data_IF_624258735668
#
_entry.id   IF_624258735668
#
_cell.length_a   1.000
_cell.length_b   1.000
_cell.length_c   1.000
_cell.angle_alpha   90.00
_cell.angle_beta   90.00
_cell.angle_gamma   90.00
#
_symmetry.space_group_name_H-M   'P 1'
#
loop_
_entity.id
_entity.type
_entity.pdbx_description
1 polymer ?
#
# COMPACT_ATOMS: atom_id res chain seq x y z
N UNK A 1 -38.33 -39.00 43.55
CA UNK A 1 -37.06 -40.09 42.08
C UNK A 1 -37.17 -38.40 40.88
N UNK A 2 -37.54 -37.36 41.35
CA UNK A 2 -37.48 -36.10 40.04
C UNK A 2 -35.84 -35.07 40.22
N UNK A 3 -35.04 -35.37 41.60
CA UNK A 3 -33.62 -34.60 41.81
C UNK A 3 -32.79 -35.05 41.35
N UNK A 4 -32.38 -36.32 40.86
CA UNK A 4 -31.44 -37.47 40.52
C UNK A 4 -31.11 -37.07 39.00
N UNK A 5 -32.29 -36.72 38.08
CA UNK A 5 -32.24 -36.00 36.86
C UNK A 5 -31.83 -34.91 36.30
N UNK A 6 -32.02 -33.84 37.28
CA UNK A 6 -31.80 -32.25 37.30
C UNK A 6 -30.38 -32.26 37.25
N UNK A 7 -30.06 -32.78 38.17
CA UNK A 7 -28.49 -32.91 38.42
C UNK A 7 -27.75 -33.07 37.81
N UNK A 8 -27.65 -34.65 37.48
CA UNK A 8 -27.35 -35.18 36.20
C UNK A 8 -27.44 -34.20 35.01
N UNK A 9 -28.46 -33.71 34.68
CA UNK A 9 -28.57 -32.78 33.42
C UNK A 9 -27.14 -31.33 33.57
N UNK A 10 -27.53 -30.95 34.68
CA UNK A 10 -26.78 -29.79 35.22
C UNK A 10 -24.94 -30.00 34.69
N UNK A 11 -24.89 -30.88 35.27
CA UNK A 11 -23.09 -31.57 35.02
C UNK A 11 -22.97 -32.04 34.07
N UNK A 12 -24.06 -32.58 32.96
CA UNK A 12 -23.35 -33.25 32.12
C UNK A 12 -23.33 -32.31 31.14
N UNK A 13 -24.40 -31.50 30.83
CA UNK A 13 -24.34 -30.57 29.75
C UNK A 13 -23.39 -29.53 29.75
N UNK A 14 -22.64 -29.23 30.65
CA UNK A 14 -21.41 -28.27 30.40
C UNK A 14 -20.15 -29.32 30.58
N UNK A 15 -20.26 -30.50 30.86
CA UNK A 15 -19.08 -31.23 30.53
C UNK A 15 -19.08 -31.49 29.28
N UNK A 16 -19.94 -32.21 28.64
CA UNK A 16 -19.83 -32.48 26.82
C UNK A 16 -19.64 -31.23 26.52
N UNK A 17 -20.27 -29.85 26.57
CA UNK A 17 -19.98 -28.43 25.59
C UNK A 17 -18.22 -28.19 26.16
N UNK A 18 -17.51 -28.53 27.71
CA UNK A 18 -16.28 -28.81 27.76
C UNK A 18 -15.39 -29.36 26.64
N UNK A 19 -15.93 -30.55 26.70
CA UNK A 19 -15.31 -31.41 25.67
C UNK A 19 -15.25 -30.85 24.86
N UNK A 20 -16.32 -30.38 23.83
CA UNK A 20 -16.56 -30.25 22.76
C UNK A 20 -15.50 -29.27 21.99
N UNK A 21 -15.71 -28.46 23.04
CA UNK A 21 -14.63 -27.25 22.91
C UNK A 21 -13.19 -27.57 22.81
N UNK A 22 -12.92 -28.36 23.79
CA UNK A 22 -11.10 -28.64 23.92
C UNK A 22 -11.46 -29.54 22.86
N UNK A 23 -11.84 -30.94 21.92
CA UNK A 23 -12.06 -31.56 20.56
C UNK A 23 -12.11 -30.23 19.45
N UNK A 24 -12.84 -29.63 19.44
CA UNK A 24 -12.57 -28.19 18.30
C UNK A 24 -11.24 -27.43 18.53
N UNK A 25 -10.66 -27.10 19.68
CA UNK A 25 -9.61 -26.28 19.06
C UNK A 25 -8.07 -27.28 19.19
N UNK A 26 -8.48 -28.61 19.47
CA UNK A 26 -7.08 -29.42 19.45
C UNK A 26 -7.08 -29.94 17.54
N UNK A 27 -8.46 -29.90 16.77
CA UNK A 27 -8.72 -29.99 15.51
C UNK A 27 -8.33 -28.94 14.73
N UNK A 28 -8.42 -27.99 15.43
CA UNK A 28 -7.90 -26.54 14.34
C UNK A 28 -6.72 -25.89 14.78
N UNK A 29 -5.81 -26.76 15.53
CA UNK A 29 -4.18 -26.50 16.33
C UNK A 29 -3.95 -27.45 15.24
N UNK A 30 -4.42 -28.92 15.16
CA UNK A 30 -3.66 -30.32 14.05
C UNK A 30 -3.87 -29.34 12.98
N UNK A 31 -5.11 -28.89 12.03
CA UNK A 31 -5.35 -27.92 10.85
C UNK A 31 -4.04 -26.79 10.41
N UNK A 32 -3.74 -26.20 11.97
CA UNK A 32 -3.04 -25.14 11.77
C UNK A 32 -1.43 -25.44 12.20
N UNK A 33 -1.41 -26.80 12.40
CA UNK A 33 0.39 -26.67 12.14
C UNK A 33 1.06 -26.37 11.52
N UNK A 34 1.78 -25.51 11.49
CA UNK A 34 2.53 -25.34 10.53
C UNK A 34 3.68 -26.14 10.50
N UNK A 35 3.67 -27.40 9.03
CA UNK A 35 4.95 -28.10 8.77
C UNK A 35 5.99 -27.21 9.07
N UNK A 36 6.55 -27.70 10.05
CA UNK A 36 8.12 -27.86 10.42
C UNK A 36 9.00 -28.43 9.49
N UNK A 37 9.44 -27.70 8.52
CA UNK A 37 10.03 -27.81 7.63
C UNK A 37 11.49 -28.13 8.96
N UNK A 38 11.41 -29.83 8.40
CA UNK A 38 12.75 -30.56 9.21
C UNK A 38 13.87 -29.88 8.23
N UNK A 39 15.04 -28.95 8.74
CA UNK A 39 15.69 -28.39 8.03
C UNK A 39 16.70 -29.30 7.08
N UNK A 40 16.59 -29.99 6.16
CA UNK A 40 17.18 -30.65 5.07
C UNK A 40 18.84 -30.91 5.58
N UNK A 41 19.63 -31.29 5.56
CA UNK A 41 20.78 -31.45 5.84
C UNK A 41 21.41 -30.37 4.53
N UNK A 42 22.12 -29.48 5.23
CA UNK A 42 22.80 -28.42 3.96
C UNK A 42 23.97 -29.38 3.80
N UNK A 43 23.97 -29.77 2.22
CA UNK A 43 24.99 -30.53 1.67
C UNK A 43 26.62 -29.37 1.69
N UNK A 44 27.48 -29.79 1.81
CA UNK A 44 28.41 -28.86 1.84
C UNK A 44 28.16 -27.85 1.06
N UNK A 45 28.66 -26.55 0.80
CA UNK A 45 28.82 -25.95 -0.32
C UNK A 45 29.43 -25.93 -0.98
N UNK A 46 29.33 -25.91 -2.66
CA UNK A 46 30.41 -26.53 -3.43
C UNK A 46 31.63 -25.60 -3.29
N UNK A 47 32.48 -26.24 -3.20
CA UNK A 47 34.17 -25.21 -3.06
C UNK A 47 34.10 -23.91 -4.37
N UNK A 48 33.50 -22.91 -3.62
CA UNK A 48 34.21 -22.02 -3.85
C UNK A 48 35.60 -21.59 -4.78
N UNK A 49 35.42 -22.25 -6.44
CA UNK A 49 36.44 -22.16 -6.61
C UNK A 49 37.21 -20.49 -7.11
N UNK A 50 38.00 -20.26 -6.13
CA UNK A 50 39.05 -19.61 -6.30
C UNK A 50 39.32 -18.98 -7.28
N UNK A 51 39.61 -17.51 -8.20
CA UNK A 51 39.56 -17.20 -9.16
C UNK A 51 41.12 -17.40 -9.61
N UNK A 52 41.86 -18.18 -10.51
CA UNK A 52 43.38 -18.34 -11.21
C UNK A 52 44.15 -17.02 -10.76
N UNK A 53 45.19 -16.95 -10.48
CA UNK A 53 45.98 -15.93 -10.23
C UNK A 53 45.90 -15.14 -11.77
N UNK A 54 45.87 -14.19 -12.07
CA UNK A 54 45.74 -14.15 -13.54
C UNK A 54 47.48 -13.66 -13.41
N UNK A 55 48.19 -13.60 -15.15
CA UNK A 55 49.80 -13.82 -14.87
C UNK A 55 49.96 -11.79 -14.97
N UNK A 56 51.23 -11.54 -14.52
CA UNK A 56 51.62 -10.28 -14.07
C UNK A 56 51.62 -9.61 -15.84
N UNK A 57 50.45 -8.54 -15.91
CA UNK A 57 50.91 -6.91 -16.42
C UNK A 57 51.83 -7.33 -17.66
N UNK A 58 50.89 -7.16 -19.09
CA UNK A 58 51.59 -6.64 -20.49
C UNK A 58 51.39 -4.83 -19.68
N UNK A 59 52.67 -4.51 -19.55
CA UNK A 59 52.67 -3.13 -19.29
C UNK A 59 52.28 -2.61 -20.79
N UNK A 60 51.44 -1.88 -20.99
CA UNK A 60 51.43 -1.28 -22.45
C UNK A 60 52.33 0.20 -22.57
N UNK A 61 53.45 0.63 -23.42
CA UNK A 61 54.18 1.11 -23.52
C UNK A 61 53.82 2.61 -23.48
N UNK A 62 53.87 3.51 -22.77
CA UNK A 62 53.66 4.73 -22.92
C UNK A 62 53.44 5.72 -24.50
N UNK A 63 52.85 5.56 -25.27
CA UNK A 63 53.19 6.11 -26.49
C UNK A 63 53.51 7.40 -26.04
N UNK A 64 54.81 8.13 -26.42
CA UNK A 64 55.77 9.32 -26.81
C UNK A 64 54.80 10.47 -27.91
N UNK A 65 54.72 11.61 -26.96
CA UNK A 65 53.94 12.09 -27.85
C UNK A 65 52.42 12.23 -28.42
N UNK A 66 51.64 13.38 -27.59
CA UNK A 66 50.42 14.19 -28.48
C UNK A 66 50.44 15.39 -26.65
N UNK A 67 50.51 16.48 -26.45
CA UNK A 67 50.54 16.39 -26.00
C UNK A 67 48.64 17.18 -26.13
N UNK A 68 47.84 17.73 -25.37
CA UNK A 68 46.38 18.05 -25.77
C UNK A 68 46.29 19.32 -26.18
N UNK A 69 46.05 19.94 -27.29
CA UNK A 69 45.92 21.00 -27.28
C UNK A 69 45.30 22.01 -26.64
N UNK A 70 45.48 22.87 -25.56
CA UNK A 70 44.86 24.08 -24.63
C UNK A 70 43.92 24.48 -25.41
N UNK A 71 42.61 24.11 -25.99
CA UNK A 71 41.68 24.74 -26.19
C UNK A 71 40.89 25.52 -25.17
N UNK A 72 41.45 26.96 -25.17
CA UNK A 72 40.96 27.69 -24.06
C UNK A 72 39.37 27.56 -24.78
N UNK A 73 38.56 27.63 -23.76
CA UNK A 73 36.97 27.33 -24.34
C UNK A 73 36.78 28.67 -24.50
N UNK A 74 35.85 29.31 -25.73
CA UNK A 74 35.40 30.09 -25.95
C UNK A 74 34.52 31.11 -24.65
N UNK A 75 34.27 32.13 -24.45
CA UNK A 75 33.79 32.53 -23.11
C UNK A 75 32.36 32.40 -23.38
N UNK A 76 31.51 31.81 -22.23
CA UNK A 76 30.32 31.46 -22.14
C UNK A 76 29.27 32.73 -22.74
N UNK A 77 28.71 33.04 -23.73
CA UNK A 77 27.91 33.88 -23.53
C UNK A 77 26.43 33.22 -22.99
N UNK A 78 26.22 34.30 -21.64
CA UNK A 78 24.36 33.71 -21.23
C UNK A 78 23.51 33.78 -22.73
N UNK A 79 22.76 32.87 -22.81
CA UNK A 79 21.37 32.40 -23.89
C UNK A 79 21.22 33.71 -23.75
N UNK A 80 20.59 34.04 -25.30
CA UNK A 80 19.24 35.38 -25.12
C UNK A 80 18.07 35.00 -24.49
N UNK A 81 18.07 35.71 -23.19
CA UNK A 81 17.13 35.93 -22.29
C UNK A 81 15.27 35.21 -23.27
N UNK A 82 14.86 34.57 -23.01
CA UNK A 82 13.83 34.30 -23.56
C UNK A 82 12.72 35.00 -23.28
N UNK A 83 12.09 35.38 -24.16
CA UNK A 83 11.25 36.53 -24.26
C UNK A 83 10.28 35.43 -23.17
N UNK A 84 9.87 36.29 -21.87
CA UNK A 84 8.90 35.81 -21.05
C UNK A 84 7.56 35.90 -21.94
N UNK A 85 7.00 34.98 -22.77
CA UNK A 85 5.71 34.82 -23.00
C UNK A 85 5.13 34.41 -21.80
N UNK A 86 4.68 35.24 -21.51
CA UNK A 86 3.09 34.72 -20.25
C UNK A 86 2.42 34.77 -21.90
N UNK A 87 2.28 33.79 -22.22
CA UNK A 87 1.02 33.36 -23.28
C UNK A 87 0.57 32.27 -22.55
N UNK A 88 -0.83 32.68 -21.75
CA UNK A 88 -1.53 31.79 -21.26
C UNK A 88 -1.63 31.11 -21.30
N UNK A 89 -1.28 29.93 -21.01
CA UNK A 89 -1.96 28.33 -20.80
C UNK A 89 -2.98 28.19 -20.80
N UNK A 90 -4.06 28.12 -22.09
CA UNK A 90 -5.48 27.79 -21.40
C UNK A 90 -5.64 26.99 -20.61
N UNK A 91 -6.20 27.38 -19.81
CA UNK A 91 -6.72 26.69 -18.72
C UNK A 91 -7.45 25.22 -19.15
N UNK A 92 -6.90 24.32 -19.26
CA UNK A 92 -7.52 22.82 -19.28
C UNK A 92 -8.75 23.00 -19.79
N UNK A 93 -9.23 22.63 -21.18
CA UNK A 93 -10.57 22.65 -21.35
C UNK A 93 -11.54 22.18 -19.73
N UNK A 94 -12.56 22.77 -19.33
CA UNK A 94 -13.20 21.86 -18.43
C UNK A 94 -13.70 20.96 -19.11
N UNK A 95 -13.16 19.61 -17.67
CA UNK A 95 -13.58 18.09 -18.61
C UNK A 95 -14.71 17.74 -19.95
N UNK A 96 -13.92 17.55 -20.78
CA UNK A 96 -14.55 16.73 -21.55
C UNK A 96 -14.73 15.22 -20.76
N UNK A 97 -15.81 14.93 -20.78
CA UNK A 97 -16.54 13.62 -19.91
C UNK A 97 -15.84 12.40 -20.27
N UNK A 98 -14.43 11.92 -20.12
CA UNK A 98 -14.31 10.53 -19.86
C UNK A 98 -15.21 9.55 -18.85
N UNK A 99 -16.05 8.64 -19.87
CA UNK A 99 -16.44 7.58 -19.44
C UNK A 99 -16.08 6.56 -18.83
N UNK A 100 -14.58 7.04 -18.13
CA UNK A 100 -14.12 6.50 -17.09
C UNK A 100 -13.52 7.07 -15.89
N UNK A 101 -13.91 8.67 -16.08
CA UNK A 101 -13.30 9.39 -14.38
C UNK A 101 -14.69 8.86 -13.11
N UNK A 102 -13.64 8.59 -12.50
CA UNK A 102 -14.43 8.19 -11.05
C UNK A 102 -15.02 9.90 -10.09
N UNK A 103 -16.24 10.05 -10.38
CA UNK A 103 -16.75 11.11 -9.17
C UNK A 103 -16.36 10.38 -7.70
N UNK A 104 -15.29 11.17 -6.96
CA UNK A 104 -15.58 10.74 -5.78
C UNK A 104 -16.71 11.68 -4.61
N UNK A 105 -17.30 11.15 -3.72
CA UNK A 105 -18.28 11.90 -2.80
C UNK A 105 -17.81 12.03 -1.96
N UNK A 106 -17.23 13.34 -1.28
CA UNK A 106 -16.58 13.89 -0.37
C UNK A 106 -17.02 12.80 1.60
N UNK A 107 -15.89 11.92 1.27
CA UNK A 107 -15.88 11.17 3.05
C UNK A 107 -15.52 11.49 3.83
N UNK A 108 -16.66 11.54 4.89
CA UNK A 108 -16.05 11.60 6.21
C UNK A 108 -15.43 10.41 6.93
N UNK A 109 -14.15 10.96 7.53
CA UNK A 109 -13.45 10.35 8.58
C UNK A 109 -13.91 9.52 9.62
N UNK A 110 -14.46 8.42 9.36
CA UNK A 110 -15.27 7.80 10.47
C UNK A 110 -14.80 7.49 12.18
N UNK A 111 -13.25 8.17 12.15
CA UNK A 111 -12.64 7.99 13.70
C UNK A 111 -11.21 7.99 13.21
N UNK A 112 -10.95 9.17 13.66
CA UNK A 112 -9.64 9.20 14.05
C UNK A 112 -9.35 9.49 15.67
N UNK A 113 -8.52 8.27 16.00
CA UNK A 113 -7.89 7.61 17.28
C UNK A 113 -6.37 7.96 17.52
N UNK A 114 -6.49 9.51 18.08
CA UNK A 114 -4.99 9.83 18.02
C UNK A 114 -4.98 11.26 17.57
N UNK A 115 -3.70 11.92 17.80
CA UNK A 115 -3.66 13.44 17.97
C UNK A 115 -3.41 13.96 16.26
N UNK A 116 -4.41 13.57 15.04
CA UNK A 116 -4.43 13.97 13.79
C UNK A 116 -5.91 14.89 13.47
N UNK A 117 -5.84 16.44 12.98
CA UNK A 117 -6.86 16.63 12.28
C UNK A 117 -7.27 15.89 11.36
N UNK A 118 -8.52 15.79 11.07
CA UNK A 118 -9.35 14.77 9.85
C UNK A 118 -9.42 15.65 8.73
N UNK A 119 -9.19 16.90 8.55
CA UNK A 119 -8.74 17.22 7.32
C UNK A 119 -7.64 17.07 6.92
N UNK A 120 -6.39 17.37 7.49
CA UNK A 120 -4.82 16.87 6.94
C UNK A 120 -4.84 15.48 6.26
N UNK A 121 -5.91 14.59 7.25
CA UNK A 121 -5.84 13.17 6.42
C UNK A 121 -6.61 12.87 5.06
N UNK A 122 -7.79 13.75 4.94
CA UNK A 122 -8.19 13.83 3.96
C UNK A 122 -7.93 15.03 2.84
N UNK A 123 -7.06 15.82 3.16
CA UNK A 123 -5.99 16.25 2.23
C UNK A 123 -4.79 15.13 1.74
N UNK A 124 -4.55 14.72 2.61
CA UNK A 124 -3.21 13.79 2.09
C UNK A 124 -3.65 12.94 1.28
N UNK A 125 -5.19 12.47 1.87
CA UNK A 125 -5.91 11.25 0.87
C UNK A 125 -6.34 11.49 -0.44
N UNK A 126 -6.64 12.91 -0.40
CA UNK A 126 -6.82 13.23 -1.64
C UNK A 126 -5.85 13.36 -2.75
N UNK A 127 -4.68 13.92 -2.53
CA UNK A 127 -3.63 13.32 -3.51
C UNK A 127 -3.13 12.03 -3.94
N UNK A 128 -3.90 11.00 -3.15
CA UNK A 128 -3.43 9.92 -3.60
C UNK A 128 -4.73 9.14 -4.32
N UNK A 129 -5.81 9.62 -4.05
CA UNK A 129 -7.09 9.01 -5.15
C UNK A 129 -6.79 8.63 -6.21
N UNK A 130 -5.78 9.99 -7.18
CA UNK A 130 -5.70 9.03 -8.33
C UNK A 130 -5.30 8.12 -8.79
N UNK A 131 -3.99 7.55 -7.73
CA UNK A 131 -3.58 6.34 -7.48
C UNK A 131 -4.70 5.16 -7.48
N UNK A 132 -4.90 5.70 -6.11
CA UNK A 132 -6.09 4.50 -5.61
C UNK A 132 -7.22 4.46 -6.97
N UNK A 133 -7.80 5.33 -7.47
CA UNK A 133 -9.06 5.35 -8.89
C UNK A 133 -8.02 4.17 -9.56
N UNK A 134 -6.82 4.14 -10.09
CA UNK A 134 -6.38 3.61 -11.37
C UNK A 134 -6.70 1.40 -10.83
N UNK A 135 -6.52 1.44 -9.14
CA UNK A 135 -6.94 -0.14 -9.00
C UNK A 135 -8.20 -0.01 -9.22
N UNK A 136 -9.03 0.78 -9.76
CA UNK A 136 -10.63 0.49 -9.97
C UNK A 136 -10.83 0.43 -11.57
N UNK A 137 -10.22 0.65 -12.23
CA UNK A 137 -10.16 0.91 -14.11
C UNK A 137 -10.89 -0.45 -14.46
N UNK A 138 -10.42 -1.20 -14.08
CA UNK A 138 -10.34 -2.40 -14.54
C UNK A 138 -11.61 -3.74 -13.97
N UNK A 139 -11.74 -3.07 -12.53
CA UNK A 139 -13.12 -3.20 -11.86
C UNK A 139 -14.64 -2.63 -12.41
N UNK A 140 -13.73 -1.61 -12.18
CA UNK A 140 -15.37 -0.62 -12.94
C UNK A 140 -16.16 -0.65 -13.89
N UNK A 141 -15.63 -1.92 -14.86
CA UNK A 141 -16.39 -2.54 -16.15
C UNK A 141 -17.26 -3.31 -16.07
N UNK A 142 -16.62 -4.25 -15.18
CA UNK A 142 -17.45 -5.51 -14.17
C UNK A 142 -18.41 -5.33 -13.37
N UNK A 143 -18.37 -4.41 -12.31
CA UNK A 143 -19.22 -3.82 -11.36
C UNK A 143 -19.93 -2.37 -11.54
N UNK A 144 -20.73 -2.56 -12.71
CA UNK A 144 -21.69 -1.29 -12.26
C UNK A 144 -22.13 -0.42 -11.13
N UNK A 145 -22.21 0.47 -10.95
CA UNK A 145 -23.04 1.05 -9.57
C UNK A 145 -21.81 1.91 -8.74
N UNK A 146 -22.47 2.78 -7.75
CA UNK A 146 -21.53 2.44 -6.70
C UNK A 146 -20.88 1.61 -6.31
N UNK A 147 -19.59 2.21 -5.87
CA UNK A 147 -18.72 0.82 -5.00
C UNK A 147 -18.02 1.72 -4.17
N UNK A 148 -17.87 1.06 -3.36
CA UNK A 148 -17.15 1.21 -1.91
C UNK A 148 -15.79 0.57 -1.24
N UNK A 149 -15.08 0.42 -0.87
CA UNK A 149 -14.09 0.09 -0.60
C UNK A 149 -13.97 0.83 0.89
N UNK A 150 -14.04 0.22 2.15
CA UNK A 150 -13.47 1.03 3.30
C UNK A 150 -12.13 0.15 3.89
N UNK A 151 -11.22 1.02 4.20
CA UNK A 151 -9.86 0.25 4.84
C UNK A 151 -10.32 1.32 5.79
N UNK A 152 -9.01 0.48 7.08
CA UNK A 152 -8.86 1.09 8.30
C UNK A 152 -7.21 0.79 8.08
N UNK A 153 -6.73 1.93 8.58
CA UNK A 153 -5.30 1.92 8.41
C UNK A 153 -5.05 2.89 9.62
N UNK A 154 -3.20 2.78 10.34
CA UNK A 154 -2.36 3.35 11.48
C UNK A 154 -1.41 3.94 10.73
N UNK A 155 -1.53 5.20 11.15
CA UNK A 155 -0.21 6.11 10.75
C UNK A 155 0.35 6.32 11.93
N UNK A 156 1.53 6.29 12.35
CA UNK A 156 3.03 6.38 13.68
C UNK A 156 3.71 8.36 12.86
N UNK A 157 3.78 8.56 13.97
CA UNK A 157 5.13 9.47 13.83
C UNK A 157 6.43 9.13 12.98
N UNK A 158 6.85 9.31 11.95
CA UNK A 158 8.03 9.02 11.80
C UNK A 158 8.87 10.23 11.49
N UNK A 159 10.25 10.36 10.97
CA UNK A 159 11.33 11.46 11.30
C UNK A 159 10.84 12.24 10.41
N UNK A 160 10.39 12.25 8.86
CA UNK A 160 9.73 13.07 7.79
C UNK A 160 8.53 13.67 7.92
N UNK A 161 7.87 13.06 8.99
CA UNK A 161 6.48 13.34 8.72
C UNK A 161 5.33 11.80 9.04
N UNK A 162 4.59 11.58 9.22
CA UNK A 162 3.68 10.22 9.51
C UNK A 162 3.81 8.98 8.55
N UNK A 163 3.88 7.80 8.80
CA UNK A 163 4.35 6.67 8.12
C UNK A 163 3.05 6.14 8.35
N UNK A 164 2.82 5.26 7.38
CA UNK A 164 1.41 4.37 7.64
C UNK A 164 2.11 3.03 7.95
N UNK A 165 1.97 2.39 9.05
CA UNK A 165 2.55 1.20 9.91
C UNK A 165 1.72 -0.70 9.56
N UNK A 166 0.16 0.10 9.24
CA UNK A 166 -0.92 -0.85 9.30
C UNK A 166 -1.99 -0.62 8.29
N UNK A 167 -2.36 -1.54 7.71
CA UNK A 167 -3.48 -1.54 7.16
C UNK A 167 -4.60 -2.36 6.90
N UNK A 168 -5.81 -2.60 6.77
CA UNK A 168 -7.07 -3.74 6.54
C UNK A 168 -7.79 -3.14 5.80
N UNK A 169 -8.48 -4.52 5.12
CA UNK A 169 -9.97 -4.39 4.20
C UNK A 169 -10.77 -4.32 5.32
N UNK A 170 -11.99 -3.09 5.71
CA UNK A 170 -13.35 -3.54 6.59
C UNK A 170 -14.29 -3.60 5.58
N UNK A 171 -14.54 -3.30 4.65
CA UNK A 171 -15.34 -3.80 3.81
C UNK A 171 -15.58 -3.43 2.54
N UNK A 172 -15.80 -4.36 1.60
CA UNK A 172 -15.50 -3.78 0.25
C UNK A 172 -17.15 -3.94 -0.38
N UNK A 173 -17.28 -3.51 -1.58
CA UNK A 173 -18.68 -3.64 -2.18
C UNK A 173 -17.70 -4.50 -3.51
N UNK A 174 -16.80 -4.45 -3.94
CA UNK A 174 -16.07 -4.51 -5.05
C UNK A 174 -15.54 -6.52 -5.08
N UNK A 175 -15.96 -7.66 -5.39
CA UNK A 175 -15.01 -8.83 -4.84
C UNK A 175 -14.13 -8.91 -5.48
N UNK A 176 -13.37 -7.86 -5.80
CA UNK A 176 -12.39 -8.43 -6.09
C UNK A 176 -11.10 -8.34 -5.11
N UNK A 177 -10.25 -9.36 -4.95
CA UNK A 177 -8.93 -8.87 -3.89
C UNK A 177 -7.69 -8.12 -4.86
N UNK A 178 -7.43 -8.50 -5.89
CA UNK A 178 -6.67 -7.67 -6.32
C UNK A 178 -6.79 -5.96 -6.10
N UNK A 179 -7.87 -5.89 -6.59
CA UNK A 179 -8.20 -4.02 -6.05
C UNK A 179 -7.88 -3.88 -4.86
N UNK A 180 -8.64 -4.62 -4.28
CA UNK A 180 -8.72 -4.27 -2.05
C UNK A 180 -6.82 -4.21 -1.79
N UNK A 181 -6.03 -5.07 -2.36
CA UNK A 181 -5.13 -4.80 -2.34
C UNK A 181 -3.96 -3.44 -2.86
N UNK A 182 -4.45 -3.60 -4.22
CA UNK A 182 -4.11 -2.36 -4.66
C UNK A 182 -4.37 -1.28 -4.04
N UNK A 183 -5.65 -0.89 -3.70
CA UNK A 183 -6.09 0.60 -2.96
C UNK A 183 -5.65 0.24 -2.16
N UNK A 184 -4.92 -0.53 -1.10
CA UNK A 184 -4.34 -0.63 -0.07
C UNK A 184 -2.88 -0.42 -0.05
N UNK A 185 -1.77 -1.07 -1.42
CA UNK A 185 -0.75 -0.87 -1.39
C UNK A 185 -0.65 0.77 -1.90
N UNK A 186 -1.48 1.56 -2.74
CA UNK A 186 -1.44 2.83 -2.85
C UNK A 186 -1.29 3.69 -1.50
N UNK A 187 -2.03 3.26 -0.47
CA UNK A 187 -1.68 4.38 0.40
C UNK A 187 -0.07 3.87 1.21
N UNK A 188 0.38 3.50 0.67
CA UNK A 188 1.69 3.39 1.55
C UNK A 188 3.03 4.19 0.45
N UNK A 189 2.31 5.04 -0.24
CA UNK A 189 3.21 5.91 -0.91
C UNK A 189 2.60 7.53 -0.43
N UNK A 190 1.67 7.52 0.52
CA UNK A 190 0.99 8.91 0.69
C UNK A 190 1.62 9.66 1.75
N UNK A 191 2.14 10.92 2.08
CA UNK A 191 2.87 11.26 2.86
C UNK A 191 1.92 11.93 4.12
N UNK A 192 1.52 11.49 4.59
CA UNK A 192 0.81 11.47 6.30
C UNK A 192 1.16 12.59 7.07
N UNK A 193 0.66 13.24 7.17
CA UNK A 193 1.03 14.30 8.60
C UNK A 193 1.55 13.67 9.99
N UNK A 194 2.19 14.50 10.52
CA UNK A 194 2.55 13.33 11.64
C UNK A 194 1.57 14.10 12.82
N UNK A 195 1.04 12.78 14.35
CA UNK A 195 0.30 12.97 14.98
C UNK A 195 0.73 13.75 15.80
N UNK A 196 0.05 15.07 16.22
CA UNK A 196 0.31 16.25 17.55
C UNK A 196 1.06 15.36 18.77
N UNK A 197 2.03 15.46 18.87
CA UNK A 197 2.75 15.43 20.28
C UNK A 197 2.59 13.80 20.01
N UNK A 198 3.34 13.63 18.76
CA UNK A 198 3.90 11.86 18.68
C UNK A 198 3.05 10.81 19.20
N UNK A 199 3.12 9.63 18.20
CA UNK A 199 2.08 8.43 19.01
C UNK A 199 1.40 7.82 17.67
N UNK A 200 0.54 7.16 17.65
CA UNK A 200 -0.57 6.30 16.45
C UNK A 200 -1.68 7.25 16.66
N UNK A 201 -1.84 7.15 15.35
CA UNK A 201 -3.38 7.40 15.05
C UNK A 201 -3.97 6.54 13.95
N UNK A 202 -5.22 6.15 14.59
CA UNK A 202 -5.86 4.47 13.45
C UNK A 202 -7.00 5.75 12.67
N UNK A 203 -7.20 5.54 11.70
CA UNK A 203 -7.93 6.03 10.03
C UNK A 203 -8.69 5.11 9.92
N UNK A 204 -9.71 5.56 9.38
CA UNK A 204 -11.19 4.44 9.01
C UNK A 204 -11.52 5.41 7.38
N UNK A 205 -11.33 5.21 5.98
CA UNK A 205 -11.61 5.84 5.26
C UNK A 205 -12.56 4.97 4.48
N UNK A 206 -13.61 5.33 3.70
CA UNK A 206 -14.30 4.95 2.68
C UNK A 206 -13.73 5.64 1.35
N UNK A 207 -13.21 4.85 0.43
CA UNK A 207 -13.25 5.26 -0.75
C UNK A 207 -14.12 4.83 -1.74
N UNK A 208 -14.93 6.05 -2.25
CA UNK A 208 -16.03 5.21 -2.61
C UNK A 208 -15.68 6.12 -4.58
N UNK A 209 -16.14 4.92 -5.57
CA UNK A 209 -16.23 5.30 -6.81
C UNK A 209 -17.35 4.99 -7.80
N UNK A 210 -17.35 5.42 -8.90
CA UNK A 210 -18.53 5.51 -9.75
C UNK A 210 -18.38 5.61 -10.71
N UNK A 211 -18.94 4.61 -12.17
CA UNK A 211 -18.68 4.94 -13.12
C UNK A 211 -19.69 6.39 -13.52
N UNK A 212 -18.89 7.26 -14.60
CA UNK A 212 -19.24 8.10 -15.44
C UNK A 212 -20.55 7.58 -16.31
N UNK A 213 -21.71 7.96 -16.30
CA UNK A 213 -22.83 7.36 -16.84
C UNK A 213 -23.99 6.87 -16.44
N UNK A 214 -23.68 6.68 -14.88
CA UNK A 214 -25.25 5.96 -13.94
C UNK A 214 -25.65 7.91 -12.81
N UNK A 215 -25.10 8.90 -13.37
CA UNK A 215 -26.01 9.58 -13.16
C UNK A 215 -27.45 9.48 -14.13
N UNK A 216 -28.30 8.97 -13.89
CA UNK A 216 -29.27 8.46 -14.72
C UNK A 216 -30.58 8.57 -14.21
N UNK A 217 -31.40 9.37 -14.39
CA UNK A 217 -32.80 9.85 -14.38
C UNK A 217 -33.68 9.50 -13.32
#
# INVERSE_FOLDING_TARGET
MSDRSSLIRWLVIPGVSLGVLILSAALSYWLTRPVHDEPLPVGPPPAEELPAPQPPGTRIAPTPGLSPPSVTPPPVQPPPGFPSSRTDVPAPPAASGDPRRVVEVEPVVESTTGRIHADDIRAAIQAVTPLVQQCFEDAAQRNRGPQTVKLRFTVEAGNEGGVMSAGELVSSTIPDPFVQACALDSLLDVRFPAPFGGGKATVVYPFEFRVPGETGR
#
